data_IF_324939575528
#
_entry.id   IF_324939575528
#
_cell.length_a   1.000
_cell.length_b   1.000
_cell.length_c   1.000
_cell.angle_alpha   90.00
_cell.angle_beta   90.00
_cell.angle_gamma   90.00
#
_symmetry.space_group_name_H-M   'P 1'
#
loop_
_entity.id
_entity.type
_entity.pdbx_description
1 polymer ?
#
# COMPACT_ATOMS: atom_id res chain seq x y z
N UNK A 1 -22.10 -11.95 31.57
CA UNK A 1 -21.32 -12.22 30.35
C UNK A 1 -20.97 -11.01 29.49
N UNK A 2 -20.48 -10.02 29.73
CA UNK A 2 -20.67 -8.30 29.16
C UNK A 2 -20.17 -8.92 27.91
N UNK A 3 -21.15 -8.58 26.61
CA UNK A 3 -20.65 -8.48 25.48
C UNK A 3 -20.28 -7.28 24.86
N UNK A 4 -19.13 -6.66 25.30
CA UNK A 4 -19.00 -5.12 25.29
C UNK A 4 -17.86 -5.61 23.98
N UNK A 5 -17.86 -5.98 22.90
CA UNK A 5 -17.16 -5.46 21.23
C UNK A 5 -17.60 -4.44 20.45
N UNK A 6 -17.62 -2.89 21.21
CA UNK A 6 -18.07 -2.21 20.44
C UNK A 6 -16.37 -1.47 20.14
N UNK A 7 -15.70 -2.19 19.89
CA UNK A 7 -14.72 -1.70 19.17
C UNK A 7 -15.01 -0.69 17.55
N UNK A 8 -14.64 0.46 18.36
CA UNK A 8 -15.28 2.19 18.08
C UNK A 8 -13.36 2.37 17.05
N UNK A 9 -13.52 1.24 16.41
CA UNK A 9 -12.35 1.22 15.25
C UNK A 9 -12.49 1.93 13.56
N UNK A 10 -12.22 2.84 13.57
CA UNK A 10 -12.07 4.05 12.48
C UNK A 10 -12.71 3.66 11.33
N UNK A 11 -11.99 2.52 11.51
CA UNK A 11 -11.71 1.61 9.34
C UNK A 11 -12.57 0.63 9.35
N UNK A 12 -13.43 0.34 8.42
CA UNK A 12 -13.94 -0.83 8.23
C UNK A 12 -13.22 -1.84 7.52
N UNK A 13 -13.77 -3.02 7.52
CA UNK A 13 -13.08 -4.69 7.18
C UNK A 13 -12.48 -4.00 5.78
N UNK A 14 -13.32 -3.67 5.04
CA UNK A 14 -12.80 -3.01 3.54
C UNK A 14 -11.89 -2.01 3.54
N UNK A 15 -11.96 -1.20 4.25
CA UNK A 15 -10.73 -0.45 3.86
C UNK A 15 -9.46 -0.87 4.72
N UNK A 16 -9.57 -1.78 5.86
CA UNK A 16 -8.83 -2.71 6.43
C UNK A 16 -7.70 -3.41 4.98
N UNK A 17 -8.90 -4.06 3.73
CA UNK A 17 -8.74 -4.84 3.36
C UNK A 17 -7.37 -3.94 1.66
N UNK A 18 -8.17 -2.75 1.60
CA UNK A 18 -7.14 -1.51 0.89
C UNK A 18 -6.11 -1.43 1.26
N UNK A 19 -6.01 -1.34 2.66
CA UNK A 19 -4.59 -0.95 3.23
C UNK A 19 -3.62 -2.32 2.66
N UNK A 20 -4.01 -3.24 3.24
CA UNK A 20 -3.10 -4.63 2.80
C UNK A 20 -3.38 -4.57 1.26
N UNK A 21 -3.98 -3.92 0.53
CA UNK A 21 -3.22 -4.32 -1.35
C UNK A 21 -2.71 -3.53 -1.68
N UNK A 22 -2.77 -2.37 -0.87
CA UNK A 22 -1.60 -0.89 -1.13
C UNK A 22 -0.13 -1.53 -0.80
N UNK A 23 -0.15 -2.16 0.63
CA UNK A 23 0.72 -2.37 1.33
C UNK A 23 1.49 -3.39 0.14
N UNK A 24 0.88 -4.45 -0.43
CA UNK A 24 1.19 -5.75 -1.25
C UNK A 24 1.92 -4.89 -2.88
N UNK A 25 1.32 -4.17 -2.91
CA UNK A 25 1.33 -3.47 -4.47
C UNK A 25 2.91 -2.39 -4.41
N UNK A 26 2.70 -1.79 -3.24
CA UNK A 26 4.50 -1.63 -2.42
C UNK A 26 5.47 -2.75 -2.32
N UNK A 27 5.32 -3.47 -1.75
CA UNK A 27 6.35 -4.90 -1.97
C UNK A 27 6.27 -4.96 -3.08
N UNK A 28 5.76 -5.64 -4.04
CA UNK A 28 5.77 -5.70 -5.34
C UNK A 28 6.64 -4.49 -6.30
N UNK A 29 6.40 -3.46 -6.46
CA UNK A 29 7.09 -1.95 -6.77
C UNK A 29 8.71 -2.41 -5.81
N UNK A 30 9.15 -2.56 -4.54
CA UNK A 30 10.50 -2.62 -4.10
C UNK A 30 11.00 -3.93 -5.13
N UNK A 31 9.90 -5.23 -5.05
CA UNK A 31 10.89 -6.20 -5.42
C UNK A 31 10.95 -5.82 -7.12
N UNK A 32 10.36 -5.20 -7.75
CA UNK A 32 10.37 -4.78 -8.97
C UNK A 32 11.94 -4.26 -8.99
N UNK A 33 12.24 -3.25 -8.06
CA UNK A 33 13.63 -2.63 -8.36
C UNK A 33 14.39 -3.68 -8.48
N UNK A 34 14.60 -4.42 -7.56
CA UNK A 34 15.75 -5.74 -7.04
C UNK A 34 15.89 -6.41 -8.12
N UNK A 35 14.67 -6.35 -9.69
CA UNK A 35 14.99 -7.39 -10.47
C UNK A 35 16.20 -6.77 -11.49
N UNK A 36 15.96 -5.33 -11.26
CA UNK A 36 17.01 -4.26 -12.28
C UNK A 36 18.39 -4.65 -12.01
N UNK A 37 19.29 -4.75 -13.42
CA UNK A 37 20.17 -5.53 -13.68
C UNK A 37 21.08 -4.42 -14.30
N UNK A 38 21.03 -3.22 -13.70
CA UNK A 38 21.72 -2.17 -14.15
C UNK A 38 23.00 -2.13 -12.64
N UNK A 39 23.72 -1.25 -12.44
CA UNK A 39 24.54 -1.13 -11.45
C UNK A 39 23.98 0.28 -10.77
N UNK A 40 23.10 0.25 -9.41
CA UNK A 40 22.68 0.91 -8.37
C UNK A 40 21.02 0.90 -8.84
N UNK A 41 20.66 0.28 -10.01
CA UNK A 41 19.26 0.51 -10.24
C UNK A 41 18.78 1.32 -10.85
N UNK A 42 19.97 2.08 -11.24
CA UNK A 42 19.37 3.11 -12.64
C UNK A 42 18.81 2.79 -13.84
N UNK A 43 18.79 1.28 -14.36
CA UNK A 43 17.59 1.25 -15.23
C UNK A 43 16.15 1.28 -15.17
N UNK A 44 15.70 1.32 -15.92
CA UNK A 44 13.91 1.52 -15.83
C UNK A 44 13.74 1.01 -14.41
N UNK A 45 13.44 -0.19 -14.24
CA UNK A 45 12.57 -0.95 -13.59
C UNK A 45 12.90 0.08 -12.28
N UNK A 46 14.20 -0.07 -11.70
CA UNK A 46 14.73 0.76 -10.62
C UNK A 46 14.56 2.24 -10.23
N UNK A 47 14.28 2.71 -11.45
CA UNK A 47 13.96 4.10 -11.56
C UNK A 47 12.54 4.97 -11.51
N UNK A 48 12.10 4.25 -12.56
CA UNK A 48 10.72 4.23 -12.71
C UNK A 48 9.65 3.22 -12.85
N UNK A 49 9.82 2.86 -13.20
CA UNK A 49 8.59 1.68 -12.62
C UNK A 49 8.16 1.08 -11.15
N UNK A 50 9.75 0.64 -10.45
CA UNK A 50 9.60 0.34 -8.91
C UNK A 50 8.88 1.72 -8.32
N UNK A 51 9.27 2.54 -8.36
CA UNK A 51 9.36 4.19 -7.43
C UNK A 51 7.70 4.34 -7.93
N UNK A 52 7.21 4.27 -9.52
CA UNK A 52 5.42 4.47 -9.85
C UNK A 52 4.62 3.43 -9.07
N UNK A 53 5.35 2.47 -8.93
CA UNK A 53 4.39 1.08 -8.27
C UNK A 53 3.98 1.22 -6.67
N UNK A 54 5.09 1.57 -5.71
CA UNK A 54 5.61 2.46 -4.79
C UNK A 54 4.65 3.44 -4.54
N UNK A 55 4.99 4.71 -5.42
CA UNK A 55 3.44 5.65 -5.11
C UNK A 55 2.08 4.95 -5.17
N UNK A 56 1.71 4.29 -6.04
CA UNK A 56 0.45 4.21 -6.59
C UNK A 56 0.13 3.35 -5.05
N UNK A 57 0.86 1.76 -4.55
CA UNK A 57 1.15 1.22 -3.14
C UNK A 57 0.73 2.36 -2.09
N UNK A 58 1.52 3.46 -2.25
CA UNK A 58 1.24 4.30 -0.91
C UNK A 58 -0.26 5.09 -1.40
N UNK A 59 -0.60 5.99 -2.44
CA UNK A 59 -1.72 6.80 -2.68
C UNK A 59 -3.34 5.90 -2.38
N UNK A 60 -3.36 4.56 -2.29
CA UNK A 60 -4.29 3.35 -2.67
C UNK A 60 -4.58 3.54 -1.05
N UNK A 61 -3.44 3.26 0.03
CA UNK A 61 -3.45 3.28 1.42
C UNK A 61 -4.08 4.59 2.02
N UNK A 62 -3.84 5.49 1.57
CA UNK A 62 -3.54 7.07 2.14
C UNK A 62 -5.41 7.65 1.50
N UNK A 63 -6.10 7.15 0.28
CA UNK A 63 -7.49 7.58 -0.16
C UNK A 63 -8.47 6.58 1.00
N UNK A 64 -7.99 5.21 0.98
CA UNK A 64 -8.67 4.17 2.45
C UNK A 64 -8.23 5.22 3.79
N UNK A 65 -7.85 5.76 3.96
CA UNK A 65 -7.98 5.83 5.44
C UNK A 65 -8.23 7.56 5.16
N UNK A 66 -8.22 8.75 4.78
CA UNK A 66 -8.77 9.80 4.36
C UNK A 66 -10.35 9.63 3.58
N UNK A 67 -11.00 8.44 3.77
CA UNK A 67 -12.35 8.05 3.32
C UNK A 67 -13.02 7.89 4.43
N UNK A 68 -12.69 9.35 5.57
CA UNK A 68 -13.78 9.57 6.66
C UNK A 68 -14.82 9.54 6.18
N UNK A 69 -15.77 8.38 6.37
CA UNK A 69 -17.14 8.32 6.46
C UNK A 69 -17.85 9.37 7.10
N UNK A 70 -18.92 10.13 6.66
CA UNK A 70 -19.42 11.26 7.23
C UNK A 70 -20.68 9.83 7.75
#
# INVERSE_FOLDING_TARGET
MENSSNSNFPLDRKDILILIAGLCIMIIGFFVMTLDKEPFGFGFLGITLGPILVLIGLIIPIFSLFKIKK
#
